data_IF_346486211069
#
_entry.id   IF_346486211069
#
_cell.length_a   1.000
_cell.length_b   1.000
_cell.length_c   1.000
_cell.angle_alpha   90.00
_cell.angle_beta   90.00
_cell.angle_gamma   90.00
#
_symmetry.space_group_name_H-M   'P 1'
#
loop_
_entity.id
_entity.type
_entity.pdbx_description
1 polymer ?
#
# COMPACT_ATOMS: atom_id res chain seq x y z
N UNK A 1 17.75 -3.85 28.21
CA UNK A 1 16.52 -2.79 27.53
C UNK A 1 14.89 -3.21 28.20
N UNK A 2 13.94 -2.78 28.42
CA UNK A 2 12.95 -3.11 28.78
C UNK A 2 11.85 -3.70 27.47
N UNK A 3 11.36 -4.76 27.85
CA UNK A 3 10.72 -5.43 25.96
C UNK A 3 9.98 -4.08 26.01
N UNK A 4 9.57 -3.71 24.58
CA UNK A 4 9.07 -2.39 24.47
C UNK A 4 7.26 -3.47 24.40
N UNK A 5 5.74 -3.13 24.98
CA UNK A 5 4.65 -3.57 24.34
C UNK A 5 4.33 -3.95 23.43
N UNK A 6 3.83 -4.92 22.63
CA UNK A 6 3.24 -5.24 21.64
C UNK A 6 1.92 -4.37 21.76
N UNK A 7 1.53 -4.01 21.84
CA UNK A 7 0.52 -2.98 21.86
C UNK A 7 1.13 -1.29 21.48
N UNK A 8 2.36 -1.12 21.51
CA UNK A 8 2.57 0.11 21.37
C UNK A 8 2.75 0.56 19.69
N UNK A 9 3.41 -0.92 19.27
CA UNK A 9 3.66 -0.45 17.68
C UNK A 9 2.90 -1.64 16.62
N UNK A 10 2.28 -2.91 17.11
CA UNK A 10 1.75 -3.53 16.76
C UNK A 10 0.37 -2.81 15.71
N UNK A 11 -0.31 -2.15 16.34
CA UNK A 11 -1.65 -1.64 15.80
C UNK A 11 -1.34 -0.34 15.00
N UNK A 12 -0.40 0.59 14.98
CA UNK A 12 -0.04 1.94 14.10
C UNK A 12 0.83 1.28 13.33
N UNK A 13 1.93 0.19 13.20
CA UNK A 13 2.48 -0.59 12.18
C UNK A 13 1.78 -0.65 11.19
N UNK A 14 0.39 -1.26 11.30
CA UNK A 14 -0.33 -2.18 10.34
C UNK A 14 -1.15 -1.13 9.87
N UNK A 15 -1.86 -0.29 10.88
CA UNK A 15 -2.22 0.57 10.15
C UNK A 15 -1.64 1.45 9.36
N UNK A 16 0.06 1.99 9.46
CA UNK A 16 1.08 2.55 8.69
C UNK A 16 0.74 1.65 7.32
N UNK A 17 0.80 0.28 7.23
CA UNK A 17 0.40 -0.72 6.27
C UNK A 17 -0.90 -0.31 5.16
N UNK A 18 -1.64 -0.29 5.93
CA UNK A 18 -2.96 -0.39 5.20
C UNK A 18 -2.93 1.15 4.11
N UNK A 19 -2.62 2.53 5.18
CA UNK A 19 -2.82 3.69 4.35
C UNK A 19 -2.24 3.85 2.73
N UNK A 20 -0.88 3.68 2.23
CA UNK A 20 -0.56 3.68 1.25
C UNK A 20 -1.03 2.63 0.26
N UNK A 21 -1.61 2.15 0.86
CA UNK A 21 -2.38 0.70 -0.16
C UNK A 21 -3.30 1.37 -0.55
N UNK A 22 -4.47 1.96 -0.07
CA UNK A 22 -5.31 2.97 -0.44
C UNK A 22 -5.22 4.08 -1.18
N UNK A 23 -4.14 4.89 -0.86
CA UNK A 23 -3.63 5.84 -1.61
C UNK A 23 -3.20 5.25 -3.26
N UNK A 24 -2.79 4.26 -3.39
CA UNK A 24 -2.22 4.01 -4.97
C UNK A 24 -3.73 3.34 -5.79
N UNK A 25 -4.79 2.51 -4.60
CA UNK A 25 -5.08 1.66 -5.36
C UNK A 25 -6.91 2.45 -5.12
N UNK A 26 -7.14 3.60 -4.56
CA UNK A 26 -8.60 3.57 -4.04
C UNK A 26 -8.44 5.47 -4.14
N UNK A 27 -7.36 6.14 -3.89
CA UNK A 27 -7.47 7.61 -4.06
C UNK A 27 -6.90 7.89 -5.23
N UNK A 28 -5.68 7.64 -5.64
CA UNK A 28 -5.19 7.31 -6.95
C UNK A 28 -6.71 7.79 -8.29
N UNK A 29 -7.37 6.61 -7.95
CA UNK A 29 -8.62 6.22 -8.73
C UNK A 29 -9.55 7.71 -9.08
N UNK A 30 -9.95 7.81 -7.51
CA UNK A 30 -11.19 8.71 -7.60
C UNK A 30 -10.23 9.91 -8.05
N UNK A 31 -9.32 10.21 -7.47
CA UNK A 31 -8.41 11.94 -7.68
C UNK A 31 -8.52 12.16 -9.31
N UNK A 32 -7.87 10.61 -10.27
CA UNK A 32 -7.62 11.24 -11.60
C UNK A 32 -9.23 10.82 -12.46
N UNK A 33 -10.20 9.99 -11.90
CA UNK A 33 -11.18 10.50 -12.35
C UNK A 33 -12.40 12.31 -12.22
N UNK A 34 -11.90 12.36 -11.01
CA UNK A 34 -12.15 13.92 -10.69
C UNK A 34 -11.51 14.63 -11.28
N UNK A 35 -10.20 14.55 -11.50
CA UNK A 35 -9.51 15.76 -12.88
C UNK A 35 -9.48 15.40 -14.02
N UNK A 36 -10.63 15.09 -14.28
CA UNK A 36 -11.26 14.56 -16.05
C UNK A 36 -10.41 13.57 -16.81
N UNK A 37 -9.37 12.83 -15.87
CA UNK A 37 -8.74 11.83 -16.48
C UNK A 37 -9.80 10.62 -17.17
N UNK A 38 -9.63 10.25 -18.47
CA UNK A 38 -10.85 8.86 -18.70
C UNK A 38 -11.13 7.93 -18.04
N UNK A 39 -12.39 7.27 -18.20
CA UNK A 39 -12.61 5.73 -17.32
C UNK A 39 -11.48 4.63 -17.85
N UNK A 40 -11.05 4.56 -19.35
CA UNK A 40 -10.13 3.78 -19.88
C UNK A 40 -8.45 3.81 -19.46
N UNK A 41 -8.27 5.66 -19.39
CA UNK A 41 -7.00 5.63 -18.90
C UNK A 41 -6.44 5.29 -17.57
N UNK A 42 -7.77 5.61 -16.44
CA UNK A 42 -7.40 5.65 -15.44
C UNK A 42 -7.43 3.80 -15.04
N UNK A 43 -8.51 2.95 -15.74
CA UNK A 43 -8.79 1.67 -15.17
C UNK A 43 -7.60 0.89 -15.71
N UNK A 44 -6.61 1.46 -17.15
CA UNK A 44 -5.35 0.96 -17.98
C UNK A 44 -4.07 0.97 -16.59
N UNK A 45 -4.17 2.26 -16.44
CA UNK A 45 -2.75 2.82 -15.61
C UNK A 45 -3.17 2.44 -14.26
N UNK A 46 -3.53 2.32 -13.66
CA UNK A 46 -3.98 2.34 -12.35
C UNK A 46 -4.52 0.81 -12.22
N UNK A 47 -4.45 0.39 -12.74
CA UNK A 47 -4.48 -1.14 -12.81
C UNK A 47 -3.31 -1.79 -12.48
N UNK A 48 -2.52 -1.75 -13.30
CA UNK A 48 -0.67 -1.93 -13.16
C UNK A 48 -0.38 -1.42 -11.64
N UNK A 49 -0.27 -0.65 -11.07
CA UNK A 49 -0.20 0.00 -9.52
C UNK A 49 -0.33 -1.11 -8.51
N UNK A 50 -1.18 -2.18 -8.62
CA UNK A 50 -0.98 -3.54 -8.19
C UNK A 50 -0.13 -4.44 -8.81
N UNK A 51 0.78 -4.36 -9.22
CA UNK A 51 2.02 -5.50 -9.57
C UNK A 51 2.69 -5.38 -8.69
N UNK A 52 3.52 -4.23 -7.92
CA UNK A 52 4.41 -4.02 -6.90
C UNK A 52 3.58 -5.76 -5.84
N UNK A 53 2.26 -5.68 -5.59
CA UNK A 53 2.42 -6.21 -4.39
C UNK A 53 2.18 -7.58 -4.83
N UNK A 54 1.71 -8.09 -6.63
CA UNK A 54 1.71 -9.55 -6.85
C UNK A 54 2.85 -10.24 -6.87
N UNK A 55 4.32 -9.43 -7.62
CA UNK A 55 5.75 -9.45 -7.65
C UNK A 55 6.13 -9.61 -6.33
N UNK A 56 5.85 -9.13 -5.43
CA UNK A 56 6.59 -8.85 -4.02
C UNK A 56 7.87 -10.22 -3.45
N UNK A 57 7.49 -11.29 -3.85
CA UNK A 57 8.01 -12.52 -3.86
C UNK A 57 9.51 -12.15 -4.52
N UNK A 58 9.38 -11.88 -5.27
CA UNK A 58 10.53 -11.83 -6.24
C UNK A 58 11.55 -10.63 -5.74
N UNK A 59 11.62 -9.96 -4.63
CA UNK A 59 12.59 -9.05 -4.22
C UNK A 59 12.68 -9.12 -2.24
N UNK A 60 11.52 -10.25 -2.00
CA UNK A 60 11.83 -10.10 -1.06
C UNK A 60 12.81 -11.14 -0.26
N UNK A 61 13.71 -11.70 -0.54
CA UNK A 61 15.04 -12.03 -0.28
C UNK A 61 15.92 -10.96 -0.28
N UNK A 62 15.80 -9.98 -0.93
CA UNK A 62 17.10 -8.71 -0.57
C UNK A 62 16.70 -7.81 0.56
N UNK A 63 15.46 -8.04 0.83
CA UNK A 63 15.06 -7.14 1.96
C UNK A 63 15.24 -8.26 3.35
N UNK A 64 15.39 -9.62 3.44
CA UNK A 64 16.16 -10.08 4.04
C UNK A 64 17.56 -10.14 4.18
N UNK A 65 17.98 -9.81 3.51
CA UNK A 65 19.70 -10.07 3.37
C UNK A 65 20.05 -8.36 3.70
N UNK A 66 20.09 -7.36 2.79
CA UNK A 66 20.67 -6.01 2.69
C UNK A 66 20.69 -5.57 4.37
N UNK A 67 19.96 -5.66 5.36
CA UNK A 67 19.49 -4.70 6.72
C UNK A 67 18.45 -5.16 7.38
N UNK A 68 18.16 -5.23 8.31
CA UNK A 68 17.14 -5.04 9.47
C UNK A 68 15.86 -5.05 8.65
N UNK A 69 14.78 -5.25 9.29
CA UNK A 69 13.35 -5.49 9.14
C UNK A 69 13.16 -3.92 9.78
N UNK A 70 13.70 -3.88 10.51
CA UNK A 70 13.38 -2.71 11.37
C UNK A 70 13.87 -1.21 10.39
N UNK A 71 14.64 -1.33 10.31
CA UNK A 71 15.54 -0.62 8.94
C UNK A 71 14.78 0.01 7.69
N UNK A 72 14.16 -1.24 7.62
CA UNK A 72 13.65 -1.59 5.90
C UNK A 72 12.03 -0.81 6.18
N UNK A 73 11.46 -0.71 7.34
CA UNK A 73 10.27 -0.50 7.82
C UNK A 73 10.51 1.41 8.13
N UNK A 74 11.19 1.70 8.94
CA UNK A 74 11.63 3.07 8.70
C UNK A 74 11.92 4.14 7.48
N UNK A 75 12.90 2.80 6.45
CA UNK A 75 12.58 3.72 5.79
C UNK A 75 11.93 3.61 4.26
N UNK A 76 10.91 2.38 4.63
CA UNK A 76 10.06 2.66 3.40
C UNK A 76 8.80 3.67 3.92
N UNK A 77 8.82 3.76 5.40
CA UNK A 77 7.54 4.63 5.98
C UNK A 77 7.74 6.00 5.12
N UNK A 78 9.68 6.36 5.32
CA UNK A 78 9.70 7.77 4.95
C UNK A 78 9.51 7.96 3.51
N UNK A 79 10.18 7.45 2.38
CA UNK A 79 9.78 7.14 1.32
C UNK A 79 8.15 7.40 0.93
N UNK A 80 7.35 6.55 1.36
CA UNK A 80 5.74 6.60 1.19
C UNK A 80 5.68 8.32 1.48
N UNK A 81 5.68 8.65 3.07
CA UNK A 81 5.87 9.84 3.32
C UNK A 81 5.72 10.91 2.41
N UNK A 82 7.36 11.13 1.99
CA UNK A 82 7.58 11.60 0.79
C UNK A 82 6.96 11.48 -0.66
N UNK A 83 6.77 10.51 -0.89
CA UNK A 83 6.08 9.92 -1.83
C UNK A 83 4.37 10.81 -2.31
N UNK A 84 3.38 10.50 -1.09
CA UNK A 84 2.65 11.47 -0.57
C UNK A 84 2.71 13.18 -0.98
N UNK A 85 3.70 13.33 0.10
CA UNK A 85 3.86 14.76 -0.49
C UNK A 85 4.28 15.48 -2.06
N UNK A 86 4.99 14.73 -2.81
CA UNK A 86 5.21 14.39 -3.98
C UNK A 86 4.03 14.69 -4.95
N UNK A 87 3.48 13.91 -4.55
CA UNK A 87 1.54 13.74 -5.37
C UNK A 87 1.22 14.68 -5.25
N UNK A 88 1.19 15.57 -3.89
CA UNK A 88 0.34 16.82 -3.27
C UNK A 88 0.81 17.50 -4.54
N UNK A 89 2.54 18.11 -4.11
CA UNK A 89 3.10 19.19 -5.01
C UNK A 89 3.13 19.47 -6.23
N UNK A 90 2.65 18.08 -6.61
CA UNK A 90 2.88 17.40 -8.44
C UNK A 90 1.62 17.64 -8.79
N UNK A 91 0.45 17.58 -8.11
CA UNK A 91 -1.25 18.01 -8.71
C UNK A 91 -1.32 19.04 -9.52
N UNK A 92 -0.85 20.12 -9.02
CA UNK A 92 -1.55 21.30 -9.82
C UNK A 92 -0.37 21.83 -10.76
N UNK A 93 0.30 20.97 -11.59
CA UNK A 93 1.35 21.21 -12.67
C UNK A 93 0.36 20.88 -13.78
N UNK A 94 0.91 20.98 -14.61
CA UNK A 94 0.71 20.37 -16.12
C UNK A 94 0.64 19.27 -16.79
N UNK A 95 1.72 18.74 -15.94
CA UNK A 95 2.42 17.15 -16.27
C UNK A 95 1.69 16.46 -15.20
N UNK A 96 1.00 16.75 -14.24
CA UNK A 96 0.28 15.99 -13.41
C UNK A 96 -0.30 14.87 -13.65
N UNK A 97 -0.65 13.73 -14.16
CA UNK A 97 -1.32 12.88 -14.44
C UNK A 97 -0.50 11.78 -14.40
N UNK A 98 1.36 12.03 -15.34
CA UNK A 98 2.41 11.72 -15.63
C UNK A 98 2.97 11.23 -14.37
N UNK A 99 3.78 12.80 -13.74
CA UNK A 99 4.16 12.76 -12.73
C UNK A 99 3.96 12.20 -11.60
N UNK A 100 2.23 12.42 -10.90
CA UNK A 100 1.72 11.50 -10.26
C UNK A 100 1.78 10.03 -10.20
N UNK A 101 1.62 9.92 -11.41
CA UNK A 101 1.48 8.47 -11.72
C UNK A 101 2.69 7.65 -11.54
N UNK A 102 3.79 8.23 -11.88
CA UNK A 102 5.65 7.80 -11.44
C UNK A 102 5.63 7.83 -9.91
N UNK A 103 5.42 9.14 -9.20
CA UNK A 103 5.32 8.83 -7.42
C UNK A 103 3.88 7.63 -7.27
N UNK A 104 3.24 7.46 -7.86
CA UNK A 104 2.35 6.23 -7.66
C UNK A 104 2.51 4.84 -7.45
N UNK A 105 3.98 4.81 -8.53
CA UNK A 105 4.16 3.40 -9.05
C UNK A 105 5.41 3.07 -7.96
N UNK A 106 5.91 4.01 -7.52
CA UNK A 106 7.59 4.46 -6.40
C UNK A 106 6.95 4.07 -5.18
N UNK A 107 5.59 4.47 -4.78
CA UNK A 107 4.79 4.36 -3.25
C UNK A 107 4.64 2.78 -3.25
N UNK A 108 3.82 2.49 -4.78
CA UNK A 108 3.79 1.29 -4.56
C UNK A 108 4.56 0.04 -4.56
N UNK A 109 5.78 0.70 -5.12
CA UNK A 109 6.96 -0.39 -4.27
C UNK A 109 7.46 -0.67 -2.90
N UNK A 110 7.35 1.08 -2.64
CA UNK A 110 7.84 1.15 -1.48
C UNK A 110 6.25 0.62 -0.29
N UNK A 111 5.36 0.75 -0.48
CA UNK A 111 4.83 -0.51 0.48
C UNK A 111 4.41 -1.37 0.23
N UNK A 112 4.71 -1.64 -1.19
CA UNK A 112 5.08 -3.38 -1.23
C UNK A 112 6.24 -3.84 -0.30
N UNK A 113 6.87 -3.46 -0.13
CA UNK A 113 8.56 -3.74 0.79
C UNK A 113 8.87 -3.02 1.70
N UNK A 114 7.45 -2.45 2.32
CA UNK A 114 7.11 -2.13 3.72
C UNK A 114 6.20 -3.46 4.23
N UNK A 115 5.39 -4.11 3.35
CA UNK A 115 4.55 -5.27 4.00
C UNK A 115 5.48 -6.19 4.17
N UNK A 116 6.32 -6.18 3.39
CA UNK A 116 7.48 -7.54 3.45
C UNK A 116 8.25 -7.46 4.97
N UNK A 117 8.43 -6.45 5.22
CA UNK A 117 9.47 -5.66 6.38
C UNK A 117 8.61 -5.43 7.31
N UNK A 118 7.88 -5.63 7.76
CA UNK A 118 6.57 -5.25 8.68
C UNK A 118 6.17 -6.53 9.43
N UNK A 119 5.96 -7.09 8.24
CA UNK A 119 5.27 -8.71 8.48
C UNK A 119 6.94 -9.88 8.75
N UNK A 120 7.96 -9.37 8.43
CA UNK A 120 9.15 -10.18 8.88
C UNK A 120 9.67 -9.74 10.38
N UNK A 121 9.34 -8.32 10.17
CA UNK A 121 9.42 -7.67 11.65
C UNK A 121 8.69 -8.01 12.80
N UNK A 122 7.52 -8.39 12.66
CA UNK A 122 6.03 -8.64 13.58
C UNK A 122 6.58 -10.69 13.79
N UNK A 123 7.03 -11.20 12.85
CA UNK A 123 7.89 -12.63 13.15
C UNK A 123 8.94 -12.51 14.66
N UNK A 124 10.14 -11.59 14.20
CA UNK A 124 10.80 -11.37 14.93
C UNK A 124 10.73 -10.83 15.98
N UNK A 125 9.57 -9.70 16.30
CA UNK A 125 9.84 -8.76 17.03
C UNK A 125 8.89 -10.07 17.95
N UNK A 126 7.88 -10.83 18.12
CA UNK A 126 6.90 -11.34 18.75
C UNK A 126 6.96 -12.92 19.27
N UNK A 127 7.20 -13.31 20.35
CA UNK A 127 6.68 -14.97 20.52
C UNK A 127 5.76 -15.65 19.95
N UNK A 128 5.80 -16.89 19.67
CA UNK A 128 4.50 -17.32 18.99
C UNK A 128 3.02 -17.08 20.02
N UNK A 129 3.27 -17.17 21.05
CA UNK A 129 1.81 -17.04 22.01
C UNK A 129 1.57 -14.95 21.55
N UNK A 130 2.47 -14.25 21.80
CA UNK A 130 2.21 -12.76 21.04
C UNK A 130 1.68 -12.90 20.01
N UNK A 131 2.26 -13.78 18.86
CA UNK A 131 1.73 -13.72 17.19
C UNK A 131 0.68 -14.43 17.52
N UNK A 132 -0.16 -15.13 18.21
CA UNK A 132 -1.04 -15.51 18.13
C UNK A 132 -2.09 -14.35 18.82
N UNK A 133 -1.72 -13.56 19.38
CA UNK A 133 -2.69 -12.94 20.34
C UNK A 133 -3.15 -12.00 19.42
N UNK A 134 -2.44 -11.52 18.96
CA UNK A 134 -1.80 -9.81 17.97
C UNK A 134 -2.26 -10.55 16.29
N UNK A 135 -2.71 -11.12 15.94
CA UNK A 135 -3.10 -11.57 14.57
C UNK A 135 -4.22 -11.55 13.82
N UNK A 136 -5.36 -10.96 14.97
CA UNK A 136 -6.69 -10.20 14.95
C UNK A 136 -6.52 -8.71 15.15
N UNK A 137 -5.73 -8.26 15.46
CA UNK A 137 -5.41 -7.28 16.30
C UNK A 137 -4.76 -6.54 14.56
N UNK A 138 -3.50 -6.69 14.13
CA UNK A 138 -2.96 -6.54 13.18
C UNK A 138 -4.14 -6.25 12.15
N UNK A 139 -4.91 -7.43 11.83
CA UNK A 139 -5.60 -7.42 10.86
C UNK A 139 -7.40 -6.24 11.10
N UNK A 140 -7.25 -6.16 12.24
CA UNK A 140 -8.25 -4.84 12.25
C UNK A 140 -7.94 -3.56 12.27
N UNK A 141 -6.27 -3.02 12.75
CA UNK A 141 -5.93 -2.36 12.53
C UNK A 141 -5.58 -1.48 10.65
N UNK A 142 -5.18 -2.67 10.12
CA UNK A 142 -5.25 -2.74 8.59
C UNK A 142 -6.29 -2.42 7.83
N UNK A 143 -7.74 -2.92 8.38
CA UNK A 143 -8.98 -2.56 7.85
C UNK A 143 -9.50 -1.21 8.20
N UNK A 144 -9.06 -0.50 9.76
CA UNK A 144 -9.27 0.54 10.04
C UNK A 144 -8.82 1.88 9.26
N UNK A 145 -7.07 1.34 9.25
CA UNK A 145 -6.95 2.02 7.91
C UNK A 145 -7.35 2.09 6.10
N UNK A 146 -7.90 0.99 5.88
CA UNK A 146 -8.29 0.90 4.68
C UNK A 146 -9.52 1.81 5.12
N UNK A 147 -10.51 1.72 5.64
CA UNK A 147 -11.62 2.70 5.58
C UNK A 147 -11.67 3.77 5.70
N UNK A 148 -11.22 4.58 6.74
CA UNK A 148 -10.06 5.49 7.18
C UNK A 148 -9.73 6.46 5.40
N UNK A 149 -8.82 5.54 4.77
CA UNK A 149 -8.56 6.20 3.47
C UNK A 149 -9.45 6.17 2.72
N UNK A 150 -10.47 5.26 2.40
CA UNK A 150 -11.45 4.92 1.64
C UNK A 150 -12.81 6.08 2.20
N UNK A 151 -13.19 5.97 2.96
CA UNK A 151 -14.02 6.53 3.62
C UNK A 151 -13.61 8.21 4.20
N UNK A 152 -13.27 8.65 5.32
CA UNK A 152 -12.70 9.50 5.82
C UNK A 152 -11.81 10.70 4.63
N UNK A 153 -10.91 10.31 4.24
CA UNK A 153 -9.92 11.15 3.39
C UNK A 153 -10.43 11.41 2.11
N UNK A 154 -11.33 10.21 1.29
CA UNK A 154 -12.04 11.00 -0.18
C UNK A 154 -13.58 12.01 0.17
N UNK A 155 -14.16 11.97 2.04
CA UNK A 155 -14.78 12.66 2.05
C UNK A 155 -14.27 14.12 2.18
N UNK A 156 -13.25 13.82 3.05
CA UNK A 156 -12.51 14.98 2.98
C UNK A 156 -11.89 16.05 1.56
N UNK A 157 -11.54 15.09 0.91
CA UNK A 157 -11.37 15.57 -0.46
C UNK A 157 -12.85 16.38 -0.92
N UNK A 158 -13.71 15.79 -0.82
CA UNK A 158 -15.16 16.15 -2.02
C UNK A 158 -15.77 17.31 -0.76
N UNK A 159 -15.28 17.69 0.08
CA UNK A 159 -15.83 18.42 1.23
C UNK A 159 -14.81 20.00 0.61
N UNK A 160 -13.81 19.94 0.51
CA UNK A 160 -12.36 20.56 0.11
C UNK A 160 -12.60 21.02 -1.13
N UNK A 161 -13.43 19.96 -1.96
CA UNK A 161 -13.63 20.54 -3.76
C UNK A 161 -14.87 21.49 -3.44
N UNK A 162 -15.72 21.08 -2.66
CA UNK A 162 -17.33 21.78 -2.28
C UNK A 162 -17.19 23.44 -1.79
N UNK A 163 -16.04 23.41 -0.58
CA UNK A 163 -16.01 24.56 -0.19
C UNK A 163 -14.97 25.60 -1.12
N UNK A 164 -14.16 25.13 -1.55
CA UNK A 164 -12.73 25.69 -2.16
C UNK A 164 -13.23 26.41 -3.78
N UNK A 165 -13.86 25.09 -4.41
CA UNK A 165 -14.27 25.31 -5.99
C UNK A 165 -12.94 24.94 -6.60
N UNK A 166 -12.14 24.30 -5.96
CA UNK A 166 -10.80 23.91 -7.18
C UNK A 166 -10.37 22.22 -6.55
N UNK A 167 -10.51 21.28 -7.49
CA UNK A 167 -10.24 19.83 -7.36
C UNK A 167 -9.00 20.12 -7.27
N UNK A 168 -8.15 20.41 -7.76
CA UNK A 168 -6.41 20.28 -7.85
C UNK A 168 -6.47 20.76 -6.26
N UNK A 169 -6.81 21.94 -6.02
CA UNK A 169 -6.27 21.98 -4.61
C UNK A 169 -6.73 21.33 -3.88
N UNK A 170 -7.79 20.75 -3.34
CA UNK A 170 -8.99 19.80 -2.15
C UNK A 170 -7.85 18.52 -2.07
N UNK A 171 -7.65 17.75 -3.26
CA UNK A 171 -6.57 17.03 -3.55
C UNK A 171 -4.93 16.78 -3.39
N UNK A 172 -4.39 17.39 -3.49
CA UNK A 172 -3.81 18.38 -2.91
C UNK A 172 -3.16 18.62 -1.29
N UNK A 173 -4.61 19.17 -0.82
CA UNK A 173 -4.57 19.41 0.59
C UNK A 173 -4.96 17.90 1.10
N UNK A 174 -5.75 17.09 0.84
CA UNK A 174 -5.79 15.66 1.11
C UNK A 174 -4.66 15.29 0.94
N UNK A 175 -3.97 15.17 0.09
CA UNK A 175 -2.67 14.08 0.20
C UNK A 175 -1.20 15.05 1.07
N UNK A 176 -0.78 15.99 1.55
CA UNK A 176 -0.58 16.23 2.31
C UNK A 176 -1.05 15.90 3.81
N UNK A 177 -1.89 15.79 4.24
CA UNK A 177 -2.62 15.42 5.63
C UNK A 177 -2.55 14.26 5.36
N UNK A 178 -2.35 13.27 4.69
CA UNK A 178 -2.17 11.97 4.75
C UNK A 178 -0.51 12.09 4.70
N UNK A 179 0.17 12.68 4.14
CA UNK A 179 1.78 12.60 4.22
C UNK A 179 2.30 13.17 5.49
N UNK A 180 1.79 14.52 6.32
CA UNK A 180 1.62 14.53 7.42
C UNK A 180 1.43 13.19 8.33
N UNK A 181 0.66 12.68 8.89
CA UNK A 181 -0.01 11.48 9.19
C UNK A 181 0.88 10.30 9.19
N UNK A 182 1.64 10.33 7.55
CA UNK A 182 2.83 9.33 7.66
C UNK A 182 3.91 9.60 8.13
N UNK A 183 3.96 10.71 7.91
CA UNK A 183 5.48 11.32 9.07
C UNK A 183 5.50 11.24 9.93
N UNK A 184 4.50 11.32 10.93
CA UNK A 184 3.99 11.12 12.37
C UNK A 184 4.28 9.84 12.92
N UNK A 185 3.78 8.86 12.19
CA UNK A 185 3.76 7.36 11.97
C UNK A 185 5.32 6.83 12.07
N UNK A 186 5.79 7.67 10.72
CA UNK A 186 7.17 7.36 10.48
C UNK A 186 8.52 7.98 11.84
N UNK A 187 8.20 8.90 12.59
CA UNK A 187 8.57 9.58 13.20
C UNK A 187 8.31 8.43 14.66
N UNK A 188 7.13 8.30 14.89
CA UNK A 188 6.86 7.49 16.33
C UNK A 188 7.29 6.14 15.84
N UNK A 189 7.55 5.53 14.64
CA UNK A 189 7.61 4.14 14.41
C UNK A 189 9.24 4.29 14.67
N UNK A 190 9.98 5.31 14.42
CA UNK A 190 11.04 5.69 14.38
C UNK A 190 11.97 5.18 15.70
N UNK A 191 11.14 5.45 16.89
CA UNK A 191 11.61 5.78 18.38
C UNK A 191 10.89 4.19 19.17
N UNK A 192 9.65 3.96 18.73
CA UNK A 192 9.23 2.93 19.66
C UNK A 192 9.45 1.32 19.13
N UNK A 193 9.67 1.15 17.72
CA UNK A 193 9.79 -0.26 17.11
C UNK A 193 10.81 -0.53 17.98
N UNK A 194 10.83 -2.34 18.74
CA UNK A 194 11.97 -2.80 19.02
C UNK A 194 13.19 -2.76 18.42
N UNK A 195 14.33 -3.50 19.01
CA UNK A 195 14.89 -3.93 18.18
C UNK A 195 15.03 -5.47 18.74
N UNK A 196 14.84 -5.96 17.82
CA UNK A 196 15.26 -8.11 17.86
C UNK A 196 16.20 -8.04 17.90
N UNK A 197 17.15 -8.74 18.89
CA UNK A 197 18.12 -9.39 18.75
C UNK A 197 18.68 -10.30 17.52
N UNK A 198 17.57 -11.13 17.38
CA UNK A 198 17.48 -11.94 15.69
C UNK A 198 16.85 -10.74 14.41
N UNK A 199 16.63 -9.67 14.67
CA UNK A 199 16.93 -8.31 13.46
C UNK A 199 18.04 -8.39 13.39
N UNK A 200 18.42 -8.87 12.13
CA UNK A 200 20.32 -8.99 11.90
C UNK A 200 19.68 -9.25 10.17
N UNK A 201 20.88 -8.70 9.44
CA UNK A 201 21.01 -8.74 8.19
C UNK A 201 22.09 -10.33 8.09
N UNK A 202 21.10 -11.10 6.88
CA UNK A 202 21.90 -12.11 6.37
C UNK A 202 23.32 -11.98 5.66
N UNK A 203 24.05 -12.05 7.05
CA UNK A 203 25.96 -11.63 6.20
C UNK A 203 26.91 -13.13 5.54
N UNK A 204 25.96 -14.02 5.68
CA UNK A 204 26.69 -15.49 5.80
C UNK A 204 26.16 -15.87 4.25
N UNK A 205 25.25 -15.04 3.49
CA UNK A 205 24.40 -16.09 2.78
C UNK A 205 24.54 -15.63 1.44
N UNK A 206 25.57 -15.97 0.85
CA UNK A 206 25.93 -15.53 -0.79
C UNK A 206 24.63 -15.39 -1.59
N UNK A 207 24.92 -14.19 -2.36
CA UNK A 207 23.06 -13.31 -3.40
C UNK A 207 22.98 -14.59 -4.02
N UNK A 208 23.99 -15.49 -4.59
CA UNK A 208 23.95 -16.18 -5.53
C UNK A 208 23.30 -17.71 -5.25
N UNK A 209 23.35 -17.93 -3.48
CA UNK A 209 22.66 -19.18 -2.94
C UNK A 209 21.64 -19.09 -3.08
N UNK A 210 20.88 -17.89 -2.22
CA UNK A 210 19.81 -17.50 -2.04
C UNK A 210 18.65 -17.32 -3.49
N UNK A 211 19.23 -16.22 -4.19
CA UNK A 211 18.73 -16.73 -6.15
C UNK A 211 18.34 -18.44 -6.03
N UNK A 212 19.64 -19.40 -5.78
CA UNK A 212 19.28 -20.16 -6.28
C UNK A 212 18.22 -21.60 -5.54
N UNK A 213 18.32 -20.87 -3.96
CA UNK A 213 17.22 -21.51 -3.80
C UNK A 213 15.60 -21.06 -3.82
N UNK A 214 15.81 -19.69 -4.09
CA UNK A 214 14.37 -19.18 -4.63
C UNK A 214 14.23 -19.47 -5.79
N UNK A 215 14.86 -19.76 -6.83
CA UNK A 215 14.38 -20.25 -7.99
C UNK A 215 14.39 -22.02 -7.97
N UNK A 216 14.93 -22.72 -7.17
CA UNK A 216 14.59 -23.56 -6.90
C UNK A 216 12.95 -23.94 -5.99
N UNK A 217 13.19 -23.29 -5.26
CA UNK A 217 11.33 -23.39 -4.52
C UNK A 217 10.61 -22.55 -5.96
N UNK A 218 10.66 -21.58 -6.52
CA UNK A 218 9.85 -21.67 -7.68
C UNK A 218 9.83 -22.72 -8.57
N UNK A 219 10.81 -23.58 -8.81
CA UNK A 219 10.62 -24.57 -10.09
C UNK A 219 9.83 -25.69 -8.98
N UNK A 220 9.99 -25.59 -7.89
CA UNK A 220 9.29 -27.29 -6.92
C UNK A 220 7.91 -26.76 -6.87
N UNK A 221 7.43 -25.72 -6.52
CA UNK A 221 5.62 -24.89 -6.74
C UNK A 221 5.18 -25.30 -8.33
N UNK A 222 5.75 -24.82 -9.10
CA UNK A 222 5.29 -25.50 -10.69
C UNK A 222 5.14 -27.32 -11.03
N UNK A 223 6.06 -27.49 -10.22
CA UNK A 223 6.39 -29.35 -10.16
C UNK A 223 5.17 -29.68 -9.21
N UNK A 224 4.18 -29.42 -8.56
CA UNK A 224 3.66 -30.04 -7.21
C UNK A 224 2.28 -30.23 -8.41
N UNK A 225 1.77 -31.60 -8.21
CA UNK A 225 0.95 -31.78 -9.14
C UNK A 225 -0.87 -30.85 -8.75
N UNK A 226 -0.85 -30.45 -9.80
CA UNK A 226 -2.42 -29.40 -10.08
C UNK A 226 -2.21 -27.92 -9.93
N UNK A 227 -0.53 -27.49 -9.55
CA UNK A 227 -0.63 -26.65 -9.96
C UNK A 227 -0.87 -25.08 -10.40
N UNK A 228 -1.36 -25.78 -12.12
CA UNK A 228 -1.59 -25.30 -13.16
C UNK A 228 -3.27 -24.94 -13.18
N UNK A 229 -3.82 -25.86 -11.97
CA UNK A 229 -5.38 -25.65 -11.68
C UNK A 229 -5.26 -25.47 -10.84
N UNK A 230 -4.63 -25.23 -9.61
CA UNK A 230 -4.95 -23.90 -8.85
C UNK A 230 -4.59 -22.47 -9.03
N UNK A 231 -3.63 -22.69 -10.39
CA UNK A 231 -3.42 -21.20 -10.56
C UNK A 231 -4.65 -20.63 -11.94
N UNK A 232 -5.31 -21.42 -12.42
CA UNK A 232 -6.23 -20.90 -13.39
C UNK A 232 -7.40 -20.55 -12.29
N UNK A 233 -7.45 -21.31 -11.19
CA UNK A 233 -8.71 -21.31 -9.91
C UNK A 233 -8.51 -20.07 -9.80
N UNK A 234 -6.69 -19.85 -9.15
CA UNK A 234 -7.14 -18.28 -8.15
C UNK A 234 -7.06 -16.71 -9.31
N UNK A 235 -7.37 -17.82 -10.52
CA UNK A 235 -6.78 -16.33 -11.47
C UNK A 235 -8.40 -15.81 -11.70
N UNK A 236 -8.95 -17.29 -11.91
CA UNK A 236 -10.22 -16.73 -12.34
C UNK A 236 -11.56 -16.33 -11.56
N UNK A 237 -11.21 -16.95 -10.17
CA UNK A 237 -12.02 -16.26 -8.98
C UNK A 237 -11.70 -14.91 -8.23
N UNK A 238 -10.38 -14.53 -8.90
CA UNK A 238 -10.14 -12.97 -8.76
C UNK A 238 -10.74 -12.41 -9.49
N UNK A 239 -10.59 -12.46 -11.03
CA UNK A 239 -10.94 -11.47 -12.38
C UNK A 239 -12.42 -11.20 -12.02
N UNK A 240 -13.77 -11.16 -11.33
CA UNK A 240 -14.79 -10.72 -11.40
C UNK A 240 -14.31 -9.71 -10.47
N UNK A 241 -14.00 -9.81 -8.96
CA UNK A 241 -13.62 -8.88 -8.17
C UNK A 241 -13.11 -7.55 -8.42
N UNK A 242 -11.67 -8.49 -9.58
CA UNK A 242 -11.23 -6.89 -9.81
C UNK A 242 -11.55 -6.29 -10.49
N UNK A 243 -12.30 -7.37 -11.61
CA UNK A 243 -13.41 -5.70 -12.47
C UNK A 243 -14.58 -4.84 -11.87
N UNK A 244 -14.96 -5.47 -10.82
CA UNK A 244 -16.12 -5.26 -9.85
C UNK A 244 -15.49 -3.77 -8.99
N UNK A 245 -14.09 -4.27 -8.47
CA UNK A 245 -13.55 -3.37 -7.90
C UNK A 245 -13.23 -1.74 -8.64
N UNK A 246 -12.76 -2.44 -9.87
CA UNK A 246 -12.03 -0.99 -10.64
C UNK A 246 -12.99 -0.24 -10.92
N UNK A 247 -14.30 -0.98 -11.98
CA UNK A 247 -15.54 -0.08 -12.47
C UNK A 247 -16.22 0.34 -11.50
N UNK A 248 -16.82 0.08 -9.98
CA UNK A 248 -17.67 0.89 -9.07
C UNK A 248 -17.24 1.99 -9.47
N UNK A 249 -15.87 2.35 -8.79
CA UNK A 249 -15.94 4.19 -8.75
C UNK A 249 -16.08 4.68 -9.77
N UNK A 250 -16.09 4.90 -11.47
CA UNK A 250 -16.26 4.91 -12.33
C UNK A 250 -17.78 5.21 -12.69
N UNK A 251 -18.75 4.09 -11.71
CA UNK A 251 -20.43 3.64 -12.12
C UNK A 251 -20.50 5.15 -10.84
N UNK A 252 -20.12 5.02 -10.13
CA UNK A 252 -21.20 5.71 -8.90
C UNK A 252 -20.59 7.57 -9.62
N UNK A 253 -19.43 7.83 -9.58
CA UNK A 253 -19.05 9.23 -10.22
C UNK A 253 -19.59 9.16 -11.80
N UNK A 254 -19.96 8.66 -12.54
CA UNK A 254 -20.14 9.36 -13.72
C UNK A 254 -22.00 9.69 -13.56
N UNK A 255 -22.20 10.67 -14.52
CA UNK A 255 -23.26 11.21 -14.90
C UNK A 255 -24.25 10.29 -15.05
N UNK A 256 -25.63 10.20 -14.61
CA UNK A 256 -27.02 9.93 -15.26
C UNK A 256 -26.86 9.50 -16.49
N UNK A 257 -26.88 10.31 -17.70
CA UNK A 257 -26.69 10.40 -18.92
C UNK A 257 -25.44 10.01 -19.35
N UNK A 258 -24.47 9.21 -18.81
CA UNK A 258 -23.59 8.33 -19.39
C UNK A 258 -23.83 7.17 -18.51
N UNK A 259 -24.59 6.74 -18.34
CA UNK A 259 -25.24 5.72 -17.19
C UNK A 259 -24.33 5.17 -16.17
N UNK A 260 -23.71 6.27 -15.16
CA UNK A 260 -23.96 6.33 -14.05
C UNK A 260 -24.25 6.75 -13.05
N UNK A 261 -24.12 6.96 -11.54
CA UNK A 261 -25.21 7.18 -10.68
C UNK A 261 -24.91 8.89 -10.33
N UNK A 262 -24.15 9.35 -10.84
CA UNK A 262 -23.96 10.98 -10.59
C UNK A 262 -23.46 11.81 -9.04
N UNK A 263 -23.13 10.08 -8.66
CA UNK A 263 -22.06 10.93 -6.89
C UNK A 263 -21.68 11.92 -6.97
N UNK A 264 -21.60 12.42 -5.76
CA UNK A 264 -20.63 13.54 -5.49
C UNK A 264 -19.37 13.22 -4.46
N UNK A 265 -17.90 13.34 -4.89
CA UNK A 265 -16.94 12.71 -3.91
C UNK A 265 -17.24 12.96 -2.53
N UNK A 266 -17.81 13.15 -2.05
CA UNK A 266 -18.23 13.49 -0.73
C UNK A 266 -19.22 12.35 -0.07
N UNK A 267 -20.15 12.13 -1.38
CA UNK A 267 -21.35 10.55 -1.28
C UNK A 267 -20.28 9.51 -1.20
#
# INVERSE_FOLDING_TARGET
>A
MKKQSPWSWVPTLYFAEGLPYIAVMTLSLVMYKRMGISNTEVALYTSWLNLPWVIKPLWSPFVDLLRTKRWWVTLMQLFIGAGLAGIAFTIPTEHFFQTTLAIFWLMAFSSATHDIAADGFYMLGLTTHEQALFVGIRSTFYRIATIAGQGLLVMIAGYLEKTTGSIPYSWSITFLTMAGIFLALWLYHAFILPRPANDKAAVETSASGLLKEFLLTFRSFFRKEQAGIAILFMLLYRLPEAQLTKMSIPFLLDPVSEGGLGMTTEQ
#
